data_IF_054024361344
#
_entry.id   IF_054024361344
#
_cell.length_a   1.000
_cell.length_b   1.000
_cell.length_c   1.000
_cell.angle_alpha   90.00
_cell.angle_beta   90.00
_cell.angle_gamma   90.00
#
_symmetry.space_group_name_H-M   'P 1'
#
loop_
_entity.id
_entity.type
_entity.pdbx_description
1 polymer ?
#
# COMPACT_ATOMS: atom_id res chain seq x y z
N UNK A 1 -18.66 -41.65 51.98
CA UNK A 1 -18.70 -40.32 50.70
C UNK A 1 -19.98 -39.71 50.85
N UNK A 2 -19.58 -38.33 51.28
CA UNK A 2 -21.21 -37.32 51.60
C UNK A 2 -21.38 -36.88 49.73
N UNK A 3 -22.95 -37.11 49.84
CA UNK A 3 -23.07 -36.70 48.46
C UNK A 3 -23.38 -35.32 48.55
N UNK A 4 -22.67 -34.50 47.35
CA UNK A 4 -22.95 -33.35 47.20
C UNK A 4 -24.36 -32.94 46.44
N UNK A 5 -25.25 -31.78 47.49
CA UNK A 5 -26.55 -31.72 46.91
C UNK A 5 -26.09 -30.85 45.83
N UNK A 6 -27.60 -30.60 44.81
CA UNK A 6 -27.39 -29.99 43.59
C UNK A 6 -27.53 -28.59 44.32
N UNK A 7 -27.99 -28.15 44.78
CA UNK A 7 -27.47 -26.30 45.22
C UNK A 7 -26.07 -26.34 45.62
N UNK A 8 -25.03 -27.25 46.16
CA UNK A 8 -23.69 -26.94 45.99
C UNK A 8 -22.78 -27.09 44.60
N UNK A 9 -23.48 -27.64 43.50
CA UNK A 9 -22.93 -27.90 42.28
C UNK A 9 -23.01 -26.79 41.25
N UNK A 10 -24.43 -25.90 41.79
CA UNK A 10 -24.60 -24.87 41.38
C UNK A 10 -23.80 -23.54 42.02
N UNK A 11 -23.49 -23.77 43.13
CA UNK A 11 -22.87 -22.52 43.90
C UNK A 11 -21.09 -22.68 43.14
N UNK A 12 -20.94 -23.93 43.13
CA UNK A 12 -19.48 -24.53 42.68
C UNK A 12 -18.78 -23.79 41.60
N UNK A 13 -19.94 -24.08 40.39
CA UNK A 13 -20.01 -23.71 38.97
C UNK A 13 -20.24 -21.88 39.28
N UNK A 14 -21.28 -21.29 39.85
CA UNK A 14 -20.93 -19.81 39.99
C UNK A 14 -19.61 -19.05 40.13
N UNK A 15 -19.16 -19.95 41.17
CA UNK A 15 -17.87 -19.11 41.97
C UNK A 15 -16.36 -19.34 40.78
N UNK A 16 -16.91 -20.53 39.83
CA UNK A 16 -16.09 -20.97 38.54
C UNK A 16 -16.09 -19.65 37.66
N UNK A 17 -16.91 -19.84 37.31
CA UNK A 17 -17.78 -18.24 36.58
C UNK A 17 -16.76 -17.33 36.88
N UNK A 18 -17.09 -16.59 37.79
CA UNK A 18 -16.99 -15.05 38.35
C UNK A 18 -15.57 -15.36 38.45
N UNK A 19 -14.60 -16.71 38.80
CA UNK A 19 -13.16 -16.32 38.66
C UNK A 19 -12.52 -15.93 37.55
N UNK A 20 -13.05 -16.86 36.79
CA UNK A 20 -12.98 -17.14 35.13
C UNK A 20 -12.72 -15.14 34.41
N UNK A 21 -13.92 -14.64 34.83
CA UNK A 21 -14.32 -13.08 34.59
C UNK A 21 -13.53 -12.18 35.75
N UNK A 22 -12.96 -12.73 36.51
CA UNK A 22 -11.90 -11.47 37.30
C UNK A 22 -10.59 -11.55 36.34
N UNK A 23 -10.40 -12.66 36.53
CA UNK A 23 -9.06 -13.40 35.79
C UNK A 23 -9.08 -12.34 34.28
N UNK A 24 -9.95 -12.61 33.69
CA UNK A 24 -10.10 -11.79 32.36
C UNK A 24 -10.26 -10.10 32.23
N UNK A 25 -10.87 -9.68 33.38
CA UNK A 25 -10.93 -8.35 33.64
C UNK A 25 -9.95 -7.61 34.29
N UNK A 26 -8.40 -8.52 34.88
CA UNK A 26 -7.52 -8.03 35.63
C UNK A 26 -6.40 -8.11 34.34
N UNK A 27 -6.52 -9.03 33.31
CA UNK A 27 -5.75 -8.88 32.10
C UNK A 27 -5.96 -7.75 31.41
N UNK A 28 -7.07 -7.33 30.91
CA UNK A 28 -7.58 -6.61 30.37
C UNK A 28 -7.23 -5.05 30.73
N UNK A 29 -7.03 -4.73 31.86
CA UNK A 29 -6.42 -3.50 32.46
C UNK A 29 -5.14 -3.04 32.32
N UNK A 30 -3.83 -4.37 32.31
CA UNK A 30 -2.48 -3.92 32.05
C UNK A 30 -2.39 -3.56 30.63
N UNK A 31 -2.97 -3.31 29.26
CA UNK A 31 -2.60 -3.20 28.43
C UNK A 31 -3.30 -1.81 27.92
N UNK A 32 -3.59 -0.90 28.98
CA UNK A 32 -3.98 0.54 28.30
C UNK A 32 -3.21 1.49 29.53
N UNK A 33 -2.35 1.02 30.40
CA UNK A 33 -1.24 1.82 31.23
C UNK A 33 0.57 1.43 30.51
N UNK A 34 0.33 2.02 29.49
CA UNK A 34 2.01 2.45 28.94
C UNK A 34 2.02 3.43 27.88
N UNK A 35 1.20 4.35 28.15
CA UNK A 35 0.81 5.88 27.23
C UNK A 35 0.42 6.89 28.41
N UNK A 36 1.47 7.06 29.08
CA UNK A 36 2.02 8.63 29.86
C UNK A 36 3.35 8.66 29.99
N UNK A 37 4.00 8.80 29.89
CA UNK A 37 5.32 9.35 29.64
C UNK A 37 5.22 10.52 28.57
N UNK A 38 4.92 11.29 28.97
CA UNK A 38 5.12 12.73 27.95
C UNK A 38 6.85 12.79 27.50
N UNK A 39 7.22 12.55 26.31
CA UNK A 39 7.93 13.21 25.23
C UNK A 39 7.19 13.63 24.02
N UNK A 40 6.90 14.88 24.15
CA UNK A 40 6.16 15.61 22.79
C UNK A 40 7.05 15.17 21.59
N UNK A 41 6.72 14.30 20.92
CA UNK A 41 7.65 13.65 19.37
C UNK A 41 6.71 12.70 18.83
N UNK A 42 5.23 12.90 17.99
CA UNK A 42 4.93 12.60 17.39
C UNK A 42 4.52 12.60 15.78
N UNK A 43 5.33 13.68 15.14
CA UNK A 43 4.96 13.91 13.77
C UNK A 43 6.43 13.30 12.78
N UNK A 44 7.67 12.84 13.61
CA UNK A 44 8.94 12.38 12.78
C UNK A 44 8.55 10.69 12.91
N UNK A 45 7.93 10.16 14.11
CA UNK A 45 8.32 8.78 14.08
C UNK A 45 7.25 8.29 12.93
N UNK A 46 5.58 8.62 12.84
CA UNK A 46 4.90 8.76 11.49
C UNK A 46 5.43 9.21 10.11
N UNK A 47 6.62 9.83 9.87
CA UNK A 47 6.88 10.33 9.01
C UNK A 47 8.34 8.82 8.81
N UNK A 48 8.87 8.37 9.75
CA UNK A 48 9.86 7.32 9.40
C UNK A 48 9.50 6.15 9.31
N UNK A 49 8.38 5.51 10.21
CA UNK A 49 7.32 4.57 9.42
C UNK A 49 6.74 4.41 8.05
N UNK A 50 6.13 5.37 7.57
CA UNK A 50 5.38 5.48 6.52
C UNK A 50 6.98 5.70 5.43
N UNK A 51 7.72 6.41 5.58
CA UNK A 51 9.18 6.40 5.13
C UNK A 51 9.72 4.78 4.46
N UNK A 52 9.92 4.26 5.66
CA UNK A 52 10.12 2.73 6.14
C UNK A 52 9.53 1.48 5.05
N UNK A 53 7.92 1.51 5.25
CA UNK A 53 6.82 1.27 4.60
C UNK A 53 6.61 1.10 2.74
N UNK A 54 6.78 2.24 2.88
CA UNK A 54 6.95 2.84 1.46
C UNK A 54 8.36 2.42 0.35
N UNK A 55 9.66 2.52 1.33
CA UNK A 55 10.81 1.71 0.83
C UNK A 55 10.84 -0.15 0.46
N UNK A 56 10.25 -0.65 1.26
CA UNK A 56 9.60 -1.67 1.03
C UNK A 56 8.97 -2.30 0.13
N UNK A 57 7.96 -1.63 0.09
CA UNK A 57 6.76 -1.63 -0.77
C UNK A 57 7.80 -1.47 -2.62
N UNK A 58 8.46 -0.41 -2.72
CA UNK A 58 9.16 -0.43 -3.86
C UNK A 58 10.21 -0.95 -4.05
N UNK A 59 10.60 -1.82 -2.82
CA UNK A 59 11.59 -3.05 -2.99
C UNK A 59 10.99 -4.17 -3.35
N UNK A 60 10.07 -4.86 -3.14
CA UNK A 60 9.19 -5.59 -2.86
C UNK A 60 8.30 -5.91 -4.55
N UNK A 61 8.51 -4.75 -5.05
CA UNK A 61 7.92 -4.86 -6.58
C UNK A 61 9.57 -4.40 -7.30
N UNK A 62 10.28 -4.31 -7.05
CA UNK A 62 11.43 -4.13 -7.82
C UNK A 62 11.78 -5.79 -7.55
N UNK A 63 11.74 -6.59 -6.95
CA UNK A 63 11.80 -7.95 -6.34
C UNK A 63 10.91 -8.92 -7.42
N UNK A 64 9.96 -8.66 -7.86
CA UNK A 64 8.75 -9.29 -8.53
C UNK A 64 8.02 -8.95 -7.64
N UNK A 65 7.50 -8.97 -6.54
CA UNK A 65 6.73 -9.37 -5.60
C UNK A 65 5.83 -8.20 -6.12
N UNK A 66 4.30 -8.41 -6.84
CA UNK A 66 3.37 -7.59 -7.10
C UNK A 66 1.97 -8.06 -6.21
N UNK A 67 2.30 -8.34 -5.09
CA UNK A 67 0.85 -8.18 -4.26
C UNK A 67 0.65 -7.43 -3.44
N UNK A 68 1.32 -6.65 -3.11
CA UNK A 68 0.64 -4.84 -3.02
C UNK A 68 -0.05 -4.40 -3.70
N UNK A 69 0.14 -4.68 -5.09
CA UNK A 69 -0.32 -3.72 -6.17
C UNK A 69 -1.74 -4.26 -6.67
N UNK A 70 -1.98 -5.39 -6.31
CA UNK A 70 -3.25 -6.47 -6.68
C UNK A 70 -4.49 -5.58 -6.96
N UNK A 71 -5.17 -6.04 -7.66
CA UNK A 71 -6.45 -4.99 -7.85
C UNK A 71 -7.02 -4.29 -9.35
N UNK A 72 -7.66 -3.34 -8.71
CA UNK A 72 -8.06 -2.62 -10.10
C UNK A 72 -7.78 -0.93 -10.03
N UNK A 73 -7.01 -0.43 -10.79
CA UNK A 73 -6.38 0.81 -10.92
C UNK A 73 -7.18 1.67 -11.91
N UNK A 74 -7.90 2.77 -11.59
CA UNK A 74 -8.29 3.54 -12.77
C UNK A 74 -7.74 4.58 -12.75
N UNK A 75 -7.93 5.33 -14.08
CA UNK A 75 -7.46 6.85 -14.98
C UNK A 75 -8.42 7.46 -14.19
N UNK A 76 -8.50 8.76 -14.57
CA UNK A 76 -9.55 9.61 -14.21
C UNK A 76 -10.86 9.47 -15.50
N UNK A 77 -10.45 8.83 -16.83
CA UNK A 77 -11.49 8.43 -18.15
C UNK A 77 -11.69 7.54 -18.15
N UNK A 78 -11.28 6.53 -16.93
CA UNK A 78 -12.12 5.12 -16.78
C UNK A 78 -11.13 4.57 -17.11
N UNK A 79 -10.48 4.53 -17.95
CA UNK A 79 -9.32 3.18 -18.13
C UNK A 79 -9.17 2.42 -16.98
N UNK A 80 -9.08 1.28 -17.44
CA UNK A 80 -8.90 -0.12 -16.44
C UNK A 80 -7.68 -0.91 -16.56
N UNK A 81 -6.71 -0.47 -15.33
CA UNK A 81 -5.72 -1.27 -15.74
C UNK A 81 -6.44 -2.18 -14.37
N UNK A 82 -6.02 -3.87 -14.35
CA UNK A 82 -5.77 -4.75 -13.57
C UNK A 82 -4.72 -5.32 -13.10
N UNK A 83 -4.55 -5.63 -12.34
CA UNK A 83 -3.74 -6.80 -11.67
C UNK A 83 -3.53 -7.57 -10.69
N UNK A 84 -3.59 -9.16 -11.31
CA UNK A 84 -3.80 -10.73 -10.40
C UNK A 84 -2.80 -11.23 -10.74
N UNK A 85 -1.63 -11.48 -9.36
CA UNK A 85 -0.93 -11.85 -9.48
C UNK A 85 0.20 -11.35 -9.92
N UNK A 86 1.18 -11.91 -11.39
CA UNK A 86 1.63 -11.58 -12.31
C UNK A 86 0.92 -11.30 -13.60
N UNK A 87 -0.34 -11.12 -13.53
CA UNK A 87 -1.20 -10.88 -14.95
C UNK A 87 -1.17 -9.42 -14.85
N UNK A 88 -1.01 -8.87 -15.74
CA UNK A 88 -1.68 -7.31 -15.99
C UNK A 88 -2.47 -6.95 -16.87
N UNK A 89 -3.59 -6.07 -16.87
CA UNK A 89 -4.38 -6.27 -18.36
C UNK A 89 -4.66 -5.04 -18.39
N UNK A 90 -4.66 -4.12 -19.64
CA UNK A 90 -4.50 -2.63 -20.21
C UNK A 90 -5.92 -2.84 -20.88
N UNK A 91 -6.99 -2.30 -20.62
CA UNK A 91 -7.76 -2.54 -21.57
C UNK A 91 -8.56 -3.33 -21.81
N UNK A 92 -8.23 -4.11 -22.97
CA UNK A 92 -8.18 -5.23 -24.03
C UNK A 92 -6.99 -5.93 -23.72
N UNK A 93 -6.14 -5.61 -23.74
CA UNK A 93 -4.64 -6.36 -23.86
C UNK A 93 -4.45 -6.76 -22.50
N UNK A 94 -3.68 -7.90 -22.41
CA UNK A 94 -3.64 -9.10 -21.34
C UNK A 94 -1.96 -9.05 -21.58
N UNK A 95 -1.29 -9.10 -20.53
CA UNK A 95 0.29 -9.01 -20.02
C UNK A 95 0.82 -9.95 -19.05
N UNK A 96 2.05 -10.61 -19.12
CA UNK A 96 2.82 -11.11 -18.15
C UNK A 96 3.86 -10.25 -17.53
N UNK A 97 3.53 -9.65 -16.29
CA UNK A 97 4.20 -8.82 -15.63
C UNK A 97 6.03 -9.77 -15.52
N UNK A 98 6.88 -9.11 -16.10
CA UNK A 98 8.27 -9.43 -15.52
C UNK A 98 9.17 -8.30 -14.82
N UNK A 99 9.50 -8.96 -13.97
CA UNK A 99 10.70 -7.91 -13.28
C UNK A 99 11.67 -7.16 -13.76
N UNK A 100 11.33 -5.56 -13.43
CA UNK A 100 11.89 -4.86 -13.98
C UNK A 100 12.92 -4.13 -12.97
N UNK A 101 13.46 -2.89 -13.08
CA UNK A 101 14.07 -2.64 -12.02
C UNK A 101 14.00 -1.28 -11.73
N UNK A 102 14.66 -0.33 -11.91
CA UNK A 102 14.55 1.38 -11.74
C UNK A 102 15.26 1.94 -13.03
N UNK A 103 14.55 3.06 -12.97
CA UNK A 103 15.24 4.25 -14.33
C UNK A 103 16.00 5.10 -13.78
N UNK A 104 16.26 6.32 -13.87
CA UNK A 104 17.46 7.01 -13.82
C UNK A 104 17.03 7.96 -12.57
N UNK A 105 15.87 7.99 -12.34
CA UNK A 105 14.99 9.32 -11.65
C UNK A 105 15.13 8.20 -10.08
N UNK A 106 15.33 6.45 -10.09
CA UNK A 106 14.78 5.98 -8.86
C UNK A 106 13.59 5.36 -8.75
N UNK A 107 12.65 5.65 -9.82
CA UNK A 107 11.53 4.75 -9.94
C UNK A 107 11.39 3.16 -10.44
N UNK A 108 10.57 2.32 -9.68
CA UNK A 108 10.72 1.23 -9.94
C UNK A 108 9.63 1.11 -10.71
N UNK A 109 10.06 -0.04 -11.98
CA UNK A 109 8.95 -0.26 -13.06
C UNK A 109 9.40 -1.64 -13.16
N UNK A 110 7.78 -2.30 -13.92
CA UNK A 110 7.50 -3.59 -14.19
C UNK A 110 7.64 -3.73 -15.52
N UNK A 111 8.43 -4.58 -16.23
CA UNK A 111 8.46 -5.22 -17.74
C UNK A 111 7.06 -5.68 -18.21
N UNK A 112 6.76 -6.40 -19.25
CA UNK A 112 5.96 -7.35 -19.42
C UNK A 112 6.69 -8.27 -20.72
N UNK A 113 6.15 -8.98 -20.69
CA UNK A 113 6.25 -10.52 -21.85
C UNK A 113 6.57 -10.13 -23.02
N UNK A 114 6.21 -9.05 -23.68
CA UNK A 114 6.27 -8.15 -24.83
C UNK A 114 7.15 -7.15 -24.45
N UNK A 115 8.80 -7.25 -24.98
CA UNK A 115 10.03 -6.74 -24.72
C UNK A 115 9.45 -5.09 -25.69
N UNK A 116 8.76 -5.03 -26.41
CA UNK A 116 8.50 -4.00 -27.54
C UNK A 116 6.98 -2.94 -27.06
N UNK A 117 6.70 -3.98 -25.50
CA UNK A 117 5.77 -2.84 -25.14
C UNK A 117 6.50 -1.47 -24.22
N UNK A 118 5.08 -0.96 -23.76
CA UNK A 118 5.21 -0.24 -22.08
C UNK A 118 5.68 -0.62 -21.22
N UNK A 119 6.47 0.17 -20.02
CA UNK A 119 6.90 -0.31 -19.41
C UNK A 119 5.45 0.07 -18.00
N UNK A 120 5.52 -0.83 -16.69
CA UNK A 120 4.85 -0.30 -16.11
C UNK A 120 5.39 0.22 -15.10
N UNK A 121 5.30 1.80 -14.62
CA UNK A 121 6.39 2.27 -13.31
C UNK A 121 4.91 2.27 -12.48
N UNK A 122 5.65 2.28 -10.86
CA UNK A 122 5.11 2.79 -9.91
C UNK A 122 5.18 4.00 -9.25
N UNK A 123 5.08 4.70 -8.97
CA UNK A 123 5.08 6.25 -8.20
C UNK A 123 4.32 5.76 -6.77
N UNK A 124 4.98 5.65 -5.39
CA UNK A 124 4.43 5.50 -4.44
C UNK A 124 3.93 7.14 -4.19
N UNK A 125 3.08 7.62 -3.13
CA UNK A 125 2.69 8.44 -2.65
C UNK A 125 3.70 9.14 -2.23
N UNK A 126 4.02 10.70 -2.77
CA UNK A 126 5.14 11.43 -2.37
C UNK A 126 6.46 11.70 -3.47
N UNK A 127 6.05 10.61 -4.02
CA UNK A 127 7.41 11.15 -5.46
C UNK A 127 6.75 11.29 -6.82
N UNK A 128 7.49 12.26 -7.30
CA UNK A 128 6.58 13.00 -8.55
C UNK A 128 7.10 12.32 -9.20
N UNK A 129 6.32 12.81 -10.29
CA UNK A 129 5.99 11.89 -12.09
C UNK A 129 7.14 12.72 -13.06
N UNK A 130 8.58 12.09 -13.40
CA UNK A 130 8.86 13.23 -14.37
C UNK A 130 8.26 13.55 -15.67
N UNK A 131 8.42 14.48 -15.76
CA UNK A 131 7.72 15.70 -16.67
C UNK A 131 8.25 15.62 -17.84
N UNK A 132 8.11 16.19 -19.39
CA UNK A 132 8.88 16.78 -20.34
C UNK A 132 7.68 18.13 -20.42
N UNK A 133 8.65 19.18 -20.60
CA UNK A 133 8.35 20.26 -20.60
C UNK A 133 8.13 20.89 -22.41
N UNK A 134 7.58 21.81 -22.31
CA UNK A 134 6.91 22.17 -23.89
C UNK A 134 8.82 22.29 -24.73
N UNK A 135 9.45 22.94 -24.27
CA UNK A 135 11.45 22.91 -24.38
C UNK A 135 11.72 22.01 -24.50
N UNK A 136 11.30 20.82 -23.84
CA UNK A 136 12.07 19.43 -24.30
C UNK A 136 13.02 19.00 -23.15
N UNK A 137 12.95 19.80 -22.02
CA UNK A 137 13.17 20.03 -20.61
C UNK A 137 12.42 18.69 -19.91
N UNK A 138 13.44 17.82 -19.04
CA UNK A 138 12.38 17.02 -17.71
C UNK A 138 12.70 17.35 -16.93
N UNK A 139 11.43 17.99 -15.90
CA UNK A 139 11.17 18.44 -14.46
C UNK A 139 11.07 17.48 -13.53
N UNK A 140 11.59 17.13 -12.31
CA UNK A 140 11.11 16.47 -11.81
C UNK A 140 11.02 17.02 -9.87
N UNK A 141 9.57 17.45 -10.44
CA UNK A 141 8.68 18.07 -8.64
C UNK A 141 7.44 17.91 -8.69
N UNK A 142 7.51 17.75 -7.19
CA UNK A 142 6.26 17.62 -6.91
C UNK A 142 4.84 19.28 -7.42
N UNK A 143 5.66 20.74 -7.86
CA UNK A 143 4.59 21.48 -8.10
C UNK A 143 4.02 21.31 -9.56
N UNK A 144 5.29 20.58 -10.66
CA UNK A 144 5.49 20.29 -11.94
C UNK A 144 4.25 19.30 -12.34
N UNK A 145 3.94 17.57 -11.33
CA UNK A 145 3.37 16.62 -11.61
C UNK A 145 1.96 17.12 -11.41
N UNK A 146 0.96 16.99 -12.54
CA UNK A 146 -0.21 17.05 -12.22
C UNK A 146 -1.27 15.91 -11.80
N UNK A 147 -0.82 15.54 -11.43
CA UNK A 147 -1.54 14.05 -10.53
C UNK A 147 -1.56 14.10 -8.95
N UNK A 148 -2.98 13.40 -8.49
CA UNK A 148 -2.56 13.38 -7.18
C UNK A 148 -1.27 12.72 -6.39
N UNK A 149 -0.18 13.50 -5.78
CA UNK A 149 1.28 13.16 -5.43
C UNK A 149 0.93 12.59 -3.72
N UNK A 150 -0.46 12.49 -3.47
CA UNK A 150 -0.90 11.96 -2.17
C UNK A 150 -1.22 10.24 -2.40
N UNK A 151 -1.54 10.02 -3.16
CA UNK A 151 -1.63 8.08 -3.60
C UNK A 151 -0.80 7.90 -4.34
N UNK A 152 -0.79 6.41 -4.23
CA UNK A 152 0.17 5.72 -5.01
C UNK A 152 -0.75 5.44 -6.61
N UNK A 153 0.22 5.62 -7.53
CA UNK A 153 0.24 5.24 -8.98
C UNK A 153 1.10 5.11 -9.64
N UNK A 154 -0.13 4.11 -11.26
CA UNK A 154 0.54 3.38 -11.54
C UNK A 154 0.50 4.15 -13.22
N UNK A 155 1.54 4.10 -14.08
CA UNK A 155 1.68 4.80 -15.11
C UNK A 155 2.74 3.72 -16.02
N UNK A 156 1.89 3.02 -17.16
CA UNK A 156 2.19 2.63 -18.51
C UNK A 156 2.31 2.95 -19.32
N UNK A 157 3.63 3.46 -19.69
CA UNK A 157 4.41 4.71 -20.50
C UNK A 157 5.97 3.84 -21.21
N UNK A 158 6.06 4.12 -22.31
CA UNK A 158 7.19 4.11 -22.96
C UNK A 158 8.72 5.02 -22.68
N UNK A 159 7.95 6.32 -22.85
CA UNK A 159 8.65 7.48 -22.71
C UNK A 159 7.93 8.50 -21.26
N UNK A 160 9.26 9.77 -21.07
CA UNK A 160 8.36 10.91 -20.18
C UNK A 160 7.68 11.29 -20.88
N UNK A 161 6.98 11.59 -20.43
CA UNK A 161 5.46 12.38 -20.88
C UNK A 161 5.30 13.67 -20.46
N UNK A 162 4.08 14.30 -21.17
CA UNK A 162 3.72 15.85 -21.03
C UNK A 162 2.37 15.66 -19.80
N UNK A 163 2.76 17.00 -19.81
CA UNK A 163 1.37 17.17 -18.08
C UNK A 163 0.74 16.54 -18.77
N UNK A 164 -0.27 16.98 -19.81
CA UNK A 164 -1.62 16.15 -19.93
C UNK A 164 -1.75 14.92 -20.14
N UNK A 165 -0.36 14.53 -21.00
CA UNK A 165 -0.45 12.86 -20.75
C UNK A 165 -0.31 11.79 -19.70
N UNK A 166 0.36 12.74 -18.45
CA UNK A 166 0.17 12.16 -17.14
C UNK A 166 -1.27 12.06 -16.80
N UNK A 167 -1.82 13.40 -17.13
CA UNK A 167 -3.06 13.23 -16.44
C UNK A 167 -3.83 12.38 -17.31
N UNK A 168 -3.83 12.07 -18.33
CA UNK A 168 -4.97 11.24 -19.05
C UNK A 168 -4.91 9.59 -18.90
N UNK A 169 -3.38 9.32 -18.37
CA UNK A 169 -2.99 8.13 -18.35
C UNK A 169 -2.51 7.55 -16.73
N UNK A 170 -2.22 8.51 -15.79
CA UNK A 170 -1.97 8.04 -14.37
C UNK A 170 -2.94 7.65 -13.77
N UNK A 171 -3.14 6.00 -13.40
CA UNK A 171 -3.77 5.45 -12.52
C UNK A 171 -3.80 5.27 -11.42
N UNK A 172 -4.79 5.70 -10.37
CA UNK A 172 -4.97 5.22 -8.86
C UNK A 172 -5.95 3.88 -8.84
N UNK A 173 -5.54 3.71 -7.58
CA UNK A 173 -6.17 1.92 -7.14
C UNK A 173 -7.76 2.56 -6.59
N UNK A 174 -8.22 1.60 -6.98
CA UNK A 174 -9.86 2.09 -6.50
C UNK A 174 -10.07 1.10 -5.40
N UNK A 175 -10.61 2.08 -4.42
CA UNK A 175 -11.19 1.45 -3.20
C UNK A 175 -11.92 0.47 -3.38
#
# INVERSE_FOLDING_TARGET
>A
MKKIGKGNLLLLALTLVISLVFIWSTNYKEKSKLFADNITLPRLMMGFEQEEATEQLVTEIAQGDYSNIQGKWLTEKGVNYEIDGTQFRCGKREYYMIKGGYDEYGTPYIMTDDSDSAKLYFYPAGKPIPMLQEDGTVVVSDMADPSDTNRNRLLFAQTILTANQIKENVSYQKN
#
